data_IF_254992260243
#
_entry.id   IF_254992260243
#
_cell.length_a   1.000
_cell.length_b   1.000
_cell.length_c   1.000
_cell.angle_alpha   90.00
_cell.angle_beta   90.00
_cell.angle_gamma   90.00
#
_symmetry.space_group_name_H-M   'P 1'
#
loop_
_entity.id
_entity.type
_entity.pdbx_description
1 polymer ?
#
# COMPACT_ATOMS: atom_id res chain seq x y z
N UNK A 1 29.42 -63.85 32.03
CA UNK A 1 29.84 -62.83 31.32
C UNK A 1 29.01 -62.59 30.23
N UNK A 2 27.86 -61.90 29.86
CA UNK A 2 27.41 -60.38 29.73
C UNK A 2 27.60 -60.35 28.22
N UNK A 3 26.40 -59.83 27.64
CA UNK A 3 25.93 -59.57 26.55
C UNK A 3 26.85 -59.35 24.83
N UNK A 4 26.41 -59.05 24.13
CA UNK A 4 26.66 -58.57 23.20
C UNK A 4 25.50 -57.99 21.83
N UNK A 5 24.49 -57.25 22.30
CA UNK A 5 23.79 -56.43 21.14
C UNK A 5 24.63 -55.57 19.86
N UNK A 6 24.20 -55.29 18.68
CA UNK A 6 23.12 -54.47 18.07
C UNK A 6 23.65 -54.71 16.62
N UNK A 7 22.27 -54.83 16.47
CA UNK A 7 22.15 -54.89 14.39
C UNK A 7 22.15 -52.82 14.00
N UNK A 8 22.48 -52.94 12.79
CA UNK A 8 22.23 -52.53 11.71
C UNK A 8 22.35 -50.78 12.11
N UNK A 9 23.66 -50.18 11.91
CA UNK A 9 23.73 -48.18 11.59
C UNK A 9 22.77 -48.51 9.97
N UNK A 10 21.97 -47.81 9.90
CA UNK A 10 21.73 -47.54 8.73
C UNK A 10 21.57 -45.46 9.00
N UNK A 11 22.31 -44.84 7.86
CA UNK A 11 22.57 -43.58 7.38
C UNK A 11 21.08 -43.35 7.08
N UNK A 12 20.08 -42.92 7.71
CA UNK A 12 19.48 -41.34 7.22
C UNK A 12 19.31 -40.47 6.98
N UNK A 13 19.79 -40.45 5.39
CA UNK A 13 20.03 -39.36 4.48
C UNK A 13 19.00 -38.33 4.73
N UNK A 14 18.58 -37.47 5.42
CA UNK A 14 17.78 -36.69 6.32
C UNK A 14 17.95 -35.34 4.54
N UNK A 15 16.86 -35.48 3.44
CA UNK A 15 16.80 -34.70 2.19
C UNK A 15 15.95 -33.38 2.75
N UNK A 16 16.93 -32.57 3.21
CA UNK A 16 16.83 -30.76 3.34
C UNK A 16 16.36 -29.83 2.56
N UNK A 17 15.25 -30.35 1.65
CA UNK A 17 14.18 -30.03 0.70
C UNK A 17 12.76 -29.28 1.33
N UNK A 18 13.26 -28.01 1.84
CA UNK A 18 12.26 -27.10 2.81
C UNK A 18 12.01 -25.89 2.51
N UNK A 19 13.21 -25.45 1.95
CA UNK A 19 13.12 -23.97 2.11
C UNK A 19 12.66 -22.61 0.87
N UNK A 20 12.23 -23.88 -0.20
CA UNK A 20 11.82 -23.03 -1.48
C UNK A 20 10.24 -22.66 -1.99
N UNK A 21 9.63 -23.20 -1.06
CA UNK A 21 7.72 -23.10 -1.06
C UNK A 21 7.29 -22.29 0.12
N UNK A 22 7.96 -21.75 0.67
CA UNK A 22 7.45 -20.88 1.54
C UNK A 22 7.63 -19.51 0.76
N UNK A 23 8.48 -18.88 0.17
CA UNK A 23 8.64 -17.99 -0.35
C UNK A 23 7.36 -17.60 -1.64
N UNK A 24 6.89 -19.11 -2.38
CA UNK A 24 5.94 -19.09 -3.31
C UNK A 24 4.41 -19.27 -2.68
N UNK A 25 4.26 -19.62 -1.86
CA UNK A 25 3.05 -19.50 -0.96
C UNK A 25 2.60 -18.15 -0.69
N UNK A 26 3.61 -17.21 0.05
CA UNK A 26 3.23 -16.23 0.84
C UNK A 26 3.12 -15.43 -1.01
N UNK A 27 3.75 -15.17 -2.23
CA UNK A 27 3.92 -14.55 -3.14
C UNK A 27 2.08 -14.81 -3.56
N UNK A 28 1.66 -15.77 -3.43
CA UNK A 28 0.44 -16.64 -4.43
C UNK A 28 -0.82 -15.98 -2.98
N UNK A 29 -0.22 -15.85 -1.81
CA UNK A 29 -0.86 -15.20 -0.77
C UNK A 29 -1.85 -13.88 -0.97
N UNK A 30 -0.37 -13.24 -1.03
CA UNK A 30 -0.55 -11.78 -1.33
C UNK A 30 -0.87 -11.63 -3.14
N UNK A 31 -0.72 -11.94 -3.92
CA UNK A 31 -1.34 -11.99 -5.24
C UNK A 31 -3.06 -12.33 -5.07
N UNK A 32 -3.41 -13.54 -4.12
CA UNK A 32 -4.71 -13.57 -4.35
C UNK A 32 -5.44 -12.41 -3.60
N UNK A 33 -4.85 -12.08 -2.54
CA UNK A 33 -5.66 -10.84 -1.54
C UNK A 33 -5.85 -9.83 -2.34
N UNK A 34 -4.64 -9.18 -3.27
CA UNK A 34 -5.33 -8.46 -3.93
C UNK A 34 -6.00 -8.41 -5.22
N UNK A 35 -6.09 -9.60 -5.41
CA UNK A 35 -7.26 -9.47 -6.56
C UNK A 35 -8.32 -9.90 -6.32
N UNK A 36 -8.85 -10.38 -5.27
CA UNK A 36 -10.32 -10.14 -3.97
C UNK A 36 -9.98 -8.54 -3.65
N UNK A 37 -9.33 -7.88 -3.42
CA UNK A 37 -9.73 -6.35 -3.10
C UNK A 37 -9.91 -5.76 -4.50
N UNK A 38 -9.08 -6.41 -5.65
CA UNK A 38 -9.81 -5.21 -6.73
C UNK A 38 -11.34 -5.80 -7.43
N UNK A 39 -11.28 -7.12 -7.11
CA UNK A 39 -12.84 -7.48 -7.64
C UNK A 39 -13.85 -6.72 -6.33
N UNK A 40 -13.39 -6.60 -5.87
CA UNK A 40 -14.48 -6.23 -4.65
C UNK A 40 -14.34 -4.50 -4.47
N UNK A 41 -13.47 -3.64 -5.51
CA UNK A 41 -13.66 -2.61 -4.86
C UNK A 41 -13.55 -1.52 -6.66
N UNK A 42 -14.59 -0.41 -6.74
CA UNK A 42 -14.55 0.19 -8.04
C UNK A 42 -13.24 0.63 -8.15
N UNK A 43 -13.01 0.51 -9.93
CA UNK A 43 -11.55 0.63 -10.32
C UNK A 43 -11.42 2.30 -10.15
N UNK A 44 -10.13 2.32 -10.14
CA UNK A 44 -9.46 3.53 -10.38
C UNK A 44 -8.90 4.27 -11.69
N UNK A 45 -9.95 4.85 -11.68
CA UNK A 45 -9.34 6.30 -13.00
C UNK A 45 -7.79 6.92 -12.87
N UNK A 46 -7.05 6.40 -13.92
CA UNK A 46 -5.77 6.96 -13.66
C UNK A 46 -5.07 8.35 -14.61
N UNK A 47 -4.27 9.40 -14.03
CA UNK A 47 -4.04 9.92 -15.05
C UNK A 47 -2.34 10.28 -14.36
N UNK A 48 -1.65 10.74 -15.61
CA UNK A 48 -0.40 10.44 -15.44
C UNK A 48 0.45 9.39 -15.23
N UNK A 49 1.50 8.73 -15.34
CA UNK A 49 2.94 7.95 -15.27
C UNK A 49 3.32 7.06 -14.32
N UNK A 50 1.93 6.02 -13.34
CA UNK A 50 2.72 5.51 -12.51
C UNK A 50 3.12 4.45 -13.08
N UNK A 51 4.83 3.79 -12.10
CA UNK A 51 5.01 2.63 -11.95
C UNK A 51 3.77 1.53 -11.44
N UNK A 52 4.23 0.39 -11.88
CA UNK A 52 3.20 -0.97 -10.96
C UNK A 52 3.26 -0.21 -9.52
N UNK A 53 3.92 -0.40 -8.91
CA UNK A 53 4.05 -0.25 -7.35
C UNK A 53 3.50 0.99 -7.08
N UNK A 54 3.53 2.02 -7.53
CA UNK A 54 2.89 3.42 -7.06
C UNK A 54 1.29 3.25 -7.24
N UNK A 55 0.45 2.39 -8.60
CA UNK A 55 -0.32 2.18 -8.52
C UNK A 55 -0.92 1.52 -7.61
N UNK A 56 -0.16 0.18 -7.58
CA UNK A 56 -0.47 -1.09 -6.78
C UNK A 56 -0.70 -0.64 -5.44
N UNK A 57 0.11 0.28 -4.30
CA UNK A 57 0.12 0.85 -2.82
C UNK A 57 -1.10 1.91 -3.16
N UNK A 58 -1.36 2.87 -3.95
CA UNK A 58 -2.80 3.73 -4.37
C UNK A 58 -4.05 2.97 -4.39
N UNK A 59 -4.21 1.99 -4.79
CA UNK A 59 -4.93 1.53 -5.02
C UNK A 59 -5.62 0.65 -3.66
N UNK A 60 -4.26 0.17 -2.75
CA UNK A 60 -4.65 -0.29 -1.64
C UNK A 60 -4.85 0.95 -0.50
N UNK A 61 -4.52 2.12 -0.89
CA UNK A 61 -4.87 3.17 0.47
C UNK A 61 -6.19 3.85 -0.23
N UNK A 62 -6.46 3.77 -1.24
CA UNK A 62 -8.31 3.99 -1.32
C UNK A 62 -8.96 3.04 -1.27
N UNK A 63 -8.78 1.60 -1.17
CA UNK A 63 -9.70 0.63 -0.94
C UNK A 63 -9.50 0.46 0.74
N UNK A 64 -8.84 0.04 1.67
CA UNK A 64 -8.58 0.68 2.90
C UNK A 64 -9.26 1.87 3.53
N UNK A 65 -9.60 2.97 2.96
CA UNK A 65 -9.95 4.08 3.09
C UNK A 65 -11.50 3.81 2.87
N UNK A 66 -12.15 2.94 2.21
CA UNK A 66 -13.42 2.96 1.78
C UNK A 66 -14.07 1.88 2.57
N UNK A 67 -12.97 0.68 2.95
CA UNK A 67 -13.38 -0.53 3.62
C UNK A 67 -13.60 0.53 5.55
N UNK A 68 -13.01 1.49 5.50
CA UNK A 68 -12.78 1.66 6.67
C UNK A 68 -11.86 0.77 7.65
N UNK A 69 -10.78 0.68 7.14
CA UNK A 69 -10.09 -0.49 8.34
C UNK A 69 -8.43 0.36 8.31
N UNK A 70 -8.77 0.75 9.64
CA UNK A 70 -7.47 1.92 9.97
C UNK A 70 -6.28 1.04 10.53
N UNK A 71 -6.06 -0.02 11.05
CA UNK A 71 -5.16 -0.94 10.94
C UNK A 71 -4.41 -1.73 9.69
N UNK A 72 -5.20 -1.94 8.64
CA UNK A 72 -4.72 -2.45 7.68
C UNK A 72 -4.09 -1.27 6.58
N UNK A 73 -4.84 0.17 6.87
CA UNK A 73 -4.47 1.19 6.22
C UNK A 73 -3.40 1.51 7.30
N UNK A 74 -3.15 1.96 8.21
CA UNK A 74 -2.11 2.20 8.96
C UNK A 74 -1.11 1.17 8.54
N UNK A 75 -0.79 -0.09 8.16
CA UNK A 75 0.19 -0.63 7.72
C UNK A 75 0.65 -0.51 6.47
N UNK A 76 0.18 0.15 5.93
CA UNK A 76 0.52 0.52 4.60
C UNK A 76 2.00 1.70 5.05
N UNK A 77 2.08 2.38 5.78
CA UNK A 77 3.16 3.09 6.17
C UNK A 77 4.46 2.80 5.44
N UNK A 78 5.35 3.80 5.10
CA UNK A 78 6.71 4.09 4.70
C UNK A 78 7.57 3.52 5.66
N UNK A 79 7.50 4.72 6.70
CA UNK A 79 8.16 4.33 7.97
C UNK A 79 7.36 4.58 9.11
N UNK A 80 8.02 4.18 10.62
CA UNK A 80 7.42 4.37 11.68
C UNK A 80 7.61 6.00 11.83
N UNK A 81 6.62 7.28 12.03
CA UNK A 81 6.62 8.55 11.80
C UNK A 81 6.39 8.52 13.77
N UNK A 82 6.55 7.74 14.46
CA UNK A 82 6.39 7.81 16.09
C UNK A 82 5.25 6.92 16.29
N UNK A 83 5.51 6.70 17.91
CA UNK A 83 4.06 6.02 17.93
C UNK A 83 2.69 6.12 17.69
N UNK A 84 1.99 5.75 17.12
CA UNK A 84 0.08 5.59 17.32
C UNK A 84 -0.01 6.92 16.13
N UNK A 85 1.11 7.62 15.19
CA UNK A 85 0.74 8.68 14.37
C UNK A 85 0.62 7.86 12.80
N UNK A 86 0.55 6.71 12.27
CA UNK A 86 -0.11 6.11 11.26
C UNK A 86 -1.40 5.79 11.47
N UNK A 87 -1.72 5.47 12.90
CA UNK A 87 -3.15 4.98 13.07
C UNK A 87 -3.92 6.11 12.96
N UNK A 88 -3.83 7.23 14.01
CA UNK A 88 -4.06 8.24 14.04
C UNK A 88 -4.37 8.76 12.90
N UNK A 89 -3.80 9.14 11.85
CA UNK A 89 -3.70 9.76 10.45
C UNK A 89 -4.49 8.83 10.03
N UNK A 90 -4.31 7.26 9.70
CA UNK A 90 -5.44 6.65 9.27
C UNK A 90 -6.91 6.47 9.36
N UNK A 91 -7.01 6.84 10.91
CA UNK A 91 -8.56 7.36 11.84
C UNK A 91 -8.97 8.46 10.73
N UNK A 92 -8.56 9.19 10.69
CA UNK A 92 -8.83 10.77 10.28
C UNK A 92 -9.08 10.79 8.52
N UNK A 93 -7.83 9.74 7.94
CA UNK A 93 -8.44 9.51 6.57
C UNK A 93 -9.67 8.96 5.91
N UNK A 94 -9.83 8.22 6.92
CA UNK A 94 -11.04 7.12 6.95
C UNK A 94 -12.21 7.63 6.98
N UNK A 95 -12.29 8.70 8.32
CA UNK A 95 -13.16 9.62 8.77
C UNK A 95 -13.60 10.48 7.52
N UNK A 96 -12.57 11.10 7.18
CA UNK A 96 -12.84 12.81 6.28
C UNK A 96 -12.86 11.92 4.87
N UNK A 97 -12.77 10.46 4.21
CA UNK A 97 -12.36 10.30 2.90
C UNK A 97 -13.37 8.71 2.39
N UNK A 98 -13.75 8.19 3.88
CA UNK A 98 -14.76 7.08 3.43
C UNK A 98 -15.82 6.91 2.47
N UNK A 99 -16.49 7.42 2.36
CA UNK A 99 -17.26 8.22 1.42
C UNK A 99 -17.64 8.41 0.37
N UNK A 100 -16.67 9.01 -0.13
CA UNK A 100 -16.07 9.18 -1.42
C UNK A 100 -14.90 8.33 -2.17
N UNK A 101 -14.11 7.65 -1.37
CA UNK A 101 -13.32 5.96 -1.48
C UNK A 101 -14.26 5.28 -2.17
N UNK A 102 -15.66 4.83 -1.68
CA UNK A 102 -16.68 3.74 -1.83
C UNK A 102 -16.60 4.48 -3.43
N UNK A 103 -16.99 5.39 -3.63
CA UNK A 103 -17.65 6.07 -4.97
C UNK A 103 -16.39 5.90 -6.54
N UNK A 104 -16.57 6.62 -7.49
CA UNK A 104 -15.75 7.34 -8.40
C UNK A 104 -13.90 7.96 -7.70
N UNK A 105 -13.07 7.39 -7.88
CA UNK A 105 -12.06 8.09 -7.61
C UNK A 105 -11.24 8.05 -8.81
N UNK A 106 -10.53 9.35 -9.24
CA UNK A 106 -9.09 9.51 -10.00
C UNK A 106 -8.37 10.02 -9.05
N UNK A 107 -6.90 8.96 -9.35
CA UNK A 107 -5.60 9.41 -9.25
C UNK A 107 -4.88 9.88 -10.27
N UNK A 108 -4.19 10.80 -10.07
CA UNK A 108 -3.23 11.83 -11.10
C UNK A 108 -1.83 11.74 -9.99
N UNK A 109 -1.29 10.74 -10.93
CA UNK A 109 0.18 10.59 -10.27
C UNK A 109 1.13 11.61 -10.93
N UNK A 110 2.02 12.56 -10.30
CA UNK A 110 2.72 13.55 -10.56
C UNK A 110 4.22 13.22 -10.72
N UNK A 111 4.72 13.65 -11.66
CA UNK A 111 6.41 13.56 -11.77
C UNK A 111 6.81 12.12 -12.24
N UNK A 112 7.91 11.91 -11.89
CA UNK A 112 8.64 10.69 -12.33
C UNK A 112 8.36 9.48 -11.07
N UNK A 113 7.66 8.32 -11.20
CA UNK A 113 7.31 7.32 -10.21
C UNK A 113 8.26 6.34 -10.00
N UNK A 114 9.92 6.59 -10.14
CA UNK A 114 10.60 5.18 -10.50
C UNK A 114 11.00 5.19 -8.82
N UNK A 115 11.24 5.85 -7.95
CA UNK A 115 11.42 5.60 -6.39
C UNK A 115 10.00 6.37 -5.42
N UNK A 116 9.55 7.29 -5.46
CA UNK A 116 8.48 8.33 -4.99
C UNK A 116 7.72 8.95 -5.88
N UNK A 117 7.01 8.99 -5.50
CA UNK A 117 5.62 10.08 -6.53
C UNK A 117 4.74 10.44 -5.46
N UNK A 118 4.36 11.53 -5.91
CA UNK A 118 3.08 12.44 -5.45
C UNK A 118 1.74 12.19 -6.41
N UNK A 119 0.69 11.65 -5.55
CA UNK A 119 -0.16 11.12 -6.26
C UNK A 119 -1.72 12.29 -5.78
N UNK A 120 -2.32 12.88 -6.26
CA UNK A 120 -3.60 13.41 -5.74
C UNK A 120 -4.86 12.72 -6.31
N UNK A 121 -5.57 12.46 -5.39
CA UNK A 121 -6.54 11.50 -5.47
C UNK A 121 -7.86 12.41 -5.21
N UNK A 122 -8.93 12.44 -6.44
CA UNK A 122 -10.12 13.24 -6.34
C UNK A 122 -10.97 12.34 -6.27
N UNK A 123 -11.85 12.29 -4.80
CA UNK A 123 -13.24 11.60 -4.39
C UNK A 123 -14.44 12.35 -5.07
N UNK A 124 -14.73 11.88 -6.35
CA UNK A 124 -15.93 12.32 -7.11
C UNK A 124 -17.30 12.96 -6.64
N UNK A 125 -17.62 12.20 -5.82
CA UNK A 125 -18.84 11.58 -4.82
C UNK A 125 -18.98 12.80 -3.75
N UNK A 126 -17.55 13.33 -3.51
CA UNK A 126 -17.73 14.12 -2.07
C UNK A 126 -17.14 15.38 -2.49
N UNK A 127 -16.32 15.64 -3.89
CA UNK A 127 -15.78 16.54 -4.09
C UNK A 127 -14.22 17.09 -3.45
N UNK A 128 -14.37 15.89 -2.52
CA UNK A 128 -12.95 16.52 -1.58
C UNK A 128 -12.08 15.60 -2.38
N UNK A 129 -10.29 16.57 -2.37
CA UNK A 129 -8.92 15.80 -2.49
C UNK A 129 -8.13 15.86 -1.60
N UNK A 130 -7.52 14.82 -1.81
CA UNK A 130 -6.48 13.90 -0.97
C UNK A 130 -5.10 13.96 -1.27
N UNK A 131 -3.92 14.94 -1.71
CA UNK A 131 -2.50 14.48 -1.58
C UNK A 131 -2.32 13.58 -1.01
N UNK A 132 -1.42 12.11 -1.41
CA UNK A 132 -0.47 11.10 -0.77
C UNK A 132 0.55 11.46 -1.23
N UNK A 133 1.87 10.68 -0.33
CA UNK A 133 3.44 11.04 -0.88
C UNK A 133 3.63 8.95 -1.35
N UNK A 134 3.94 8.69 -2.08
CA UNK A 134 4.08 7.00 -1.79
C UNK A 134 5.40 7.18 -2.30
N UNK A 135 6.05 5.56 -2.07
CA UNK A 135 7.66 5.56 -2.34
C UNK A 135 7.82 4.20 -1.99
N UNK A 136 8.76 3.59 -2.88
CA UNK A 136 9.71 2.12 -3.00
C UNK A 136 10.72 2.33 -1.94
N UNK A 137 9.94 1.25 -1.08
CA UNK A 137 11.50 0.71 0.41
C UNK A 137 11.45 -0.73 0.59
N UNK A 138 12.81 -0.56 0.75
CA UNK A 138 13.65 -2.10 0.63
C UNK A 138 13.28 -2.68 2.46
N UNK A 139 12.29 -4.05 1.90
CA UNK A 139 11.77 -4.58 3.23
C UNK A 139 12.63 -5.98 2.76
N UNK A 140 13.48 -6.85 3.38
CA UNK A 140 13.93 -8.05 3.05
C UNK A 140 14.45 -7.91 1.59
N UNK A 141 15.36 -7.17 0.97
CA UNK A 141 16.11 -6.67 -0.13
C UNK A 141 15.08 -6.74 -1.20
N UNK A 142 13.76 -6.72 -0.99
CA UNK A 142 12.57 -6.30 -2.18
C UNK A 142 12.01 -5.08 -1.69
N UNK A 143 11.78 -4.59 -2.98
CA UNK A 143 11.16 -3.05 -3.34
C UNK A 143 9.89 -3.20 -2.98
N UNK A 144 9.14 -2.75 -1.59
CA UNK A 144 7.87 -2.75 -1.29
C UNK A 144 7.39 -1.45 -1.62
N UNK A 145 6.59 -1.19 -1.93
CA UNK A 145 5.10 0.24 -2.12
C UNK A 145 5.22 0.58 -1.03
N UNK A 146 4.96 1.65 -0.67
CA UNK A 146 4.38 2.12 0.95
C UNK A 146 3.59 3.69 0.83
N UNK A 147 3.20 4.05 1.60
CA UNK A 147 2.67 5.44 1.72
C UNK A 147 3.58 6.29 2.98
N UNK A 148 3.24 7.84 3.00
CA UNK A 148 3.68 8.56 4.17
C UNK A 148 2.61 8.74 4.71
N UNK A 149 2.17 8.43 6.33
CA UNK A 149 1.58 9.18 7.04
C UNK A 149 1.99 9.81 8.24
N UNK A 150 1.87 11.24 7.91
CA UNK A 150 2.49 12.01 8.82
C UNK A 150 1.24 13.12 9.77
N UNK A 151 0.53 12.60 9.84
CA UNK A 151 -1.34 14.12 9.32
C UNK A 151 -1.98 13.35 10.57
N UNK A 152 -1.25 13.16 11.89
CA UNK A 152 -2.37 12.96 13.11
C UNK A 152 -3.22 14.14 13.51
N UNK A 153 -3.58 14.98 13.15
CA UNK A 153 -4.42 16.25 13.02
C UNK A 153 -5.07 16.28 11.89
N UNK A 154 -6.52 16.30 12.41
CA UNK A 154 -7.62 16.46 11.28
C UNK A 154 -7.42 17.33 10.17
N UNK A 155 -7.19 18.33 10.49
CA UNK A 155 -7.36 19.47 9.70
C UNK A 155 -5.90 19.31 8.64
N UNK A 156 -4.64 18.61 9.13
CA UNK A 156 -3.46 18.56 8.21
C UNK A 156 -4.04 17.31 6.88
N UNK A 157 -4.83 16.27 7.79
CA UNK A 157 -5.44 14.96 7.27
C UNK A 157 -6.29 15.39 5.80
N UNK A 158 -6.91 16.90 6.23
CA UNK A 158 -7.95 16.92 4.96
C UNK A 158 -7.38 18.52 4.46
N UNK A 159 -6.03 18.85 4.58
CA UNK A 159 -5.30 20.03 3.80
C UNK A 159 -5.22 19.75 2.10
N UNK A 160 -5.48 20.77 1.43
CA UNK A 160 -5.18 20.64 0.20
C UNK A 160 -4.22 21.24 -0.05
N UNK A 161 -2.56 20.66 -0.65
CA UNK A 161 -1.48 22.16 -0.83
C UNK A 161 -2.09 22.72 -2.26
N UNK A 162 -1.78 24.17 -1.97
CA UNK A 162 -1.87 24.68 -2.86
C UNK A 162 -1.55 24.68 -4.49
N UNK A 163 -0.86 24.18 -4.74
CA UNK A 163 -0.47 23.57 -5.96
C UNK A 163 -1.28 22.68 -6.60
N UNK A 164 -2.17 22.27 -6.06
CA UNK A 164 -2.94 20.83 -6.63
C UNK A 164 -4.20 21.58 -7.29
N UNK A 165 -4.14 21.30 -8.59
CA UNK A 165 -5.49 21.61 -9.50
C UNK A 165 -7.00 20.58 -8.95
N UNK A 166 -7.93 21.73 -9.40
CA UNK A 166 -8.96 21.11 -8.58
C UNK A 166 -9.59 20.16 -9.51
N UNK A 167 -9.06 20.11 -11.33
CA UNK A 167 -9.22 19.18 -11.87
C UNK A 167 -8.66 18.20 -12.20
N UNK A 168 -8.48 17.14 -12.40
CA UNK A 168 -7.71 15.80 -13.07
C UNK A 168 -6.75 16.08 -14.13
N UNK A 169 -5.87 16.03 -14.15
CA UNK A 169 -5.37 15.95 -15.75
C UNK A 169 -4.54 17.66 -16.09
N UNK A 170 -5.13 18.32 -15.61
CA UNK A 170 -5.00 20.04 -15.63
C UNK A 170 -3.24 20.53 -16.05
N UNK A 171 -2.57 20.20 -15.32
CA UNK A 171 -1.28 20.31 -15.04
C UNK A 171 -0.37 19.09 -15.95
N UNK A 172 -1.06 17.89 -16.81
CA UNK A 172 -0.22 17.07 -17.47
C UNK A 172 0.50 16.27 -16.64
N UNK A 173 0.53 16.31 -15.52
CA UNK A 173 1.24 15.36 -14.98
C UNK A 173 2.33 15.78 -13.96
N UNK A 174 2.59 16.93 -14.12
CA UNK A 174 3.72 17.87 -14.08
C UNK A 174 3.75 18.72 -12.87
N UNK A 175 4.24 18.66 -11.74
CA UNK A 175 4.22 20.11 -10.76
C UNK A 175 4.25 21.50 -11.25
N UNK A 176 3.81 22.14 -10.98
CA UNK A 176 3.94 23.90 -11.13
C UNK A 176 4.88 23.91 -10.17
N UNK A 177 6.05 24.66 -11.16
CA UNK A 177 7.48 24.72 -10.16
C UNK A 177 7.16 25.77 -9.33
#
# INVERSE_FOLDING_TARGET
>A
MRYGPALRAALGCTLSLGVLTACSAQYAAEQTNFTGDYSSHPPLAVVGYPSTGSLGITQQVVWRIADGDADALAALVSDDRGEGVPEKTAENWITAFRKGARGKVTAEFYDEGSYRQTVVLYLHDTGQIKGIYVRAVSVDHKDVWRVGMAEPDPGEATAVEPWVPKTPGELGSKRAG
#
